data_IF_429795788309
#
_entry.id   IF_429795788309
#
_cell.length_a   1.000
_cell.length_b   1.000
_cell.length_c   1.000
_cell.angle_alpha   90.00
_cell.angle_beta   90.00
_cell.angle_gamma   90.00
#
_symmetry.space_group_name_H-M   'P 1'
#
loop_
_entity.id
_entity.type
_entity.pdbx_description
1 polymer ?
#
# COMPACT_ATOMS: atom_id res chain seq x y z
N UNK A 1 3.72 9.05 -0.05
CA UNK A 1 4.31 7.72 0.19
C UNK A 1 4.77 8.41 1.44
N UNK A 2 4.79 7.80 2.46
CA UNK A 2 5.72 8.15 3.73
C UNK A 2 7.20 7.67 3.57
N UNK A 3 8.12 8.49 3.16
CA UNK A 3 9.57 8.80 2.69
C UNK A 3 10.18 7.45 3.46
N UNK A 4 9.93 7.10 4.79
CA UNK A 4 10.39 6.03 5.58
C UNK A 4 10.12 4.85 5.03
N UNK A 5 9.01 4.51 4.64
CA UNK A 5 9.17 2.50 3.66
C UNK A 5 10.09 2.80 2.18
N UNK A 6 9.99 3.89 1.80
CA UNK A 6 11.15 3.99 0.68
C UNK A 6 12.41 3.89 1.18
N UNK A 7 12.77 4.61 1.81
CA UNK A 7 13.94 4.47 2.35
C UNK A 7 14.32 2.76 3.14
N UNK A 8 13.56 2.18 3.89
CA UNK A 8 13.43 0.88 4.62
C UNK A 8 13.04 -0.33 3.20
N UNK A 9 12.97 0.08 2.27
CA UNK A 9 13.12 -0.92 1.23
C UNK A 9 14.60 -0.58 0.43
N UNK A 10 15.06 0.77 0.30
CA UNK A 10 16.21 0.93 -0.03
C UNK A 10 17.46 0.04 0.72
N UNK A 11 17.10 0.37 1.85
CA UNK A 11 17.98 -0.22 2.98
C UNK A 11 18.13 -1.70 2.86
N UNK A 12 17.11 -2.21 2.66
CA UNK A 12 17.11 -3.72 2.80
C UNK A 12 17.59 -4.38 1.59
N UNK A 13 17.28 -3.72 0.44
CA UNK A 13 17.99 -4.10 -1.37
C UNK A 13 19.95 -3.74 -0.98
N UNK A 14 19.78 -2.84 -0.24
CA UNK A 14 21.54 -2.53 0.05
C UNK A 14 22.18 -3.80 0.97
N UNK A 15 21.47 -3.98 2.13
CA UNK A 15 22.08 -5.21 3.08
C UNK A 15 22.00 -6.35 2.15
N UNK A 16 20.77 -6.52 1.18
CA UNK A 16 20.57 -8.00 0.44
C UNK A 16 21.85 -8.10 -0.31
N UNK A 17 22.37 -7.24 -1.30
CA UNK A 17 23.83 -7.20 -2.26
C UNK A 17 24.58 -7.40 -1.59
N UNK A 18 25.23 -6.57 0.14
CA UNK A 18 26.35 -6.68 1.03
C UNK A 18 26.13 -8.22 1.44
N UNK A 19 25.25 -8.56 1.69
CA UNK A 19 25.36 -10.38 2.03
C UNK A 19 25.83 -11.21 0.55
N UNK A 20 25.16 -10.95 -0.86
CA UNK A 20 25.27 -12.04 -2.11
C UNK A 20 27.05 -11.63 -2.19
N UNK A 21 27.54 -10.48 -1.46
CA UNK A 21 28.96 -10.03 -2.22
C UNK A 21 29.69 -10.69 -0.85
N UNK A 22 29.24 -10.73 0.23
CA UNK A 22 29.84 -11.75 1.73
C UNK A 22 30.30 -13.19 0.81
N UNK A 23 28.58 -13.87 0.55
CA UNK A 23 28.27 -15.09 0.03
C UNK A 23 29.40 -15.44 -0.77
N UNK A 24 29.51 -14.88 -1.84
CA UNK A 24 30.34 -15.06 -3.02
C UNK A 24 32.57 -15.04 -2.85
N UNK A 25 32.24 -14.17 -1.39
CA UNK A 25 33.95 -13.96 -0.76
C UNK A 25 34.18 -15.53 -0.19
N UNK A 26 33.09 -15.49 0.58
CA UNK A 26 32.89 -16.82 1.36
C UNK A 26 33.36 -18.25 0.52
N UNK A 27 32.84 -18.34 -0.51
CA UNK A 27 32.80 -19.42 -1.13
C UNK A 27 34.14 -19.52 -2.13
N UNK A 28 34.71 -17.78 -2.49
CA UNK A 28 36.20 -18.24 -2.71
C UNK A 28 37.04 -18.60 -1.93
N UNK A 29 36.52 -17.76 -0.82
CA UNK A 29 37.87 -18.49 0.47
C UNK A 29 37.98 -20.27 0.51
N UNK A 30 36.70 -20.47 1.17
CA UNK A 30 36.55 -22.07 0.87
C UNK A 30 37.26 -22.89 -0.16
N UNK A 31 36.77 -22.92 -0.84
CA UNK A 31 37.47 -23.33 -2.33
C UNK A 31 39.07 -23.09 -2.13
N UNK A 32 39.84 -21.80 -1.64
CA UNK A 32 40.89 -21.66 -1.42
C UNK A 32 41.70 -22.34 -0.14
N UNK A 33 40.84 -22.59 0.91
CA UNK A 33 41.10 -22.97 1.79
C UNK A 33 40.85 -24.86 2.04
N UNK A 34 40.35 -25.29 0.80
CA UNK A 34 40.46 -26.71 0.55
C UNK A 34 41.96 -27.00 0.04
N UNK A 35 42.64 -25.75 -0.71
CA UNK A 35 43.79 -25.75 -0.65
C UNK A 35 45.10 -26.00 0.19
N UNK A 36 44.81 -25.54 1.29
CA UNK A 36 45.78 -25.29 2.30
C UNK A 36 45.77 -27.26 3.05
N UNK A 37 47.03 -27.57 3.90
CA UNK A 37 46.82 -28.57 4.62
C UNK A 37 45.90 -28.74 5.49
N UNK A 38 45.54 -30.55 5.47
CA UNK A 38 44.57 -30.97 5.98
C UNK A 38 43.84 -31.11 7.54
N UNK A 39 44.42 -30.15 8.53
CA UNK A 39 43.58 -29.86 9.76
C UNK A 39 43.27 -28.79 10.05
N UNK A 40 43.63 -27.73 9.83
CA UNK A 40 43.48 -26.23 9.23
C UNK A 40 42.21 -26.27 8.23
N UNK A 41 42.34 -26.94 7.41
CA UNK A 41 41.48 -27.24 6.65
C UNK A 41 39.61 -27.44 7.15
N UNK A 42 39.83 -28.16 7.83
CA UNK A 42 38.50 -28.97 8.39
C UNK A 42 37.78 -27.77 9.21
N UNK A 43 38.52 -27.65 10.20
CA UNK A 43 38.02 -26.29 11.12
C UNK A 43 37.04 -25.10 10.00
N UNK A 44 38.27 -24.70 9.21
CA UNK A 44 37.99 -23.48 8.83
C UNK A 44 37.15 -23.52 7.65
N UNK A 45 36.81 -24.59 6.89
CA UNK A 45 35.92 -25.15 5.63
C UNK A 45 34.70 -25.02 6.56
N UNK A 46 34.24 -26.05 7.88
CA UNK A 46 33.20 -26.02 8.42
C UNK A 46 32.79 -25.20 8.92
N UNK A 47 33.70 -23.91 9.30
CA UNK A 47 33.17 -22.73 9.35
C UNK A 47 32.56 -21.77 8.94
N UNK A 48 33.31 -22.16 7.39
CA UNK A 48 32.77 -21.54 6.06
C UNK A 48 31.69 -21.87 6.15
N UNK A 49 31.66 -22.87 5.42
CA UNK A 49 29.68 -23.81 5.44
C UNK A 49 28.84 -22.87 6.22
N UNK A 50 29.39 -23.33 7.97
CA UNK A 50 28.26 -22.70 8.63
C UNK A 50 27.79 -20.85 8.68
N UNK A 51 28.95 -20.58 7.83
CA UNK A 51 29.10 -18.96 7.78
C UNK A 51 27.77 -18.55 6.95
N UNK A 52 28.10 -19.56 5.63
CA UNK A 52 27.17 -19.75 4.29
C UNK A 52 25.75 -19.99 4.78
N UNK A 53 25.63 -20.93 5.36
CA UNK A 53 24.26 -21.53 5.44
C UNK A 53 23.94 -19.94 6.35
N UNK A 54 24.37 -19.97 7.06
CA UNK A 54 23.70 -17.89 8.44
C UNK A 54 23.40 -17.33 7.62
N UNK A 55 23.90 -16.96 6.33
CA UNK A 55 24.37 -16.18 5.34
C UNK A 55 22.94 -16.41 4.28
N UNK A 56 22.91 -17.34 3.97
CA UNK A 56 21.37 -17.84 3.46
C UNK A 56 20.60 -17.52 4.04
N UNK A 57 20.08 -18.28 4.98
CA UNK A 57 19.17 -17.63 6.10
C UNK A 57 18.70 -16.44 6.27
N UNK A 58 19.70 -15.65 6.97
CA UNK A 58 19.45 -14.15 6.72
C UNK A 58 19.04 -13.46 5.57
N UNK A 59 19.26 -13.87 4.26
CA UNK A 59 19.19 -13.67 2.95
C UNK A 59 17.34 -13.78 2.75
N UNK A 60 17.24 -15.32 2.96
CA UNK A 60 15.72 -15.63 3.20
C UNK A 60 15.02 -14.74 3.71
N UNK A 61 15.20 -14.68 4.81
CA UNK A 61 14.44 -13.51 6.14
C UNK A 61 14.45 -12.42 5.59
N UNK A 62 15.44 -11.65 5.04
CA UNK A 62 15.48 -10.25 4.23
C UNK A 62 14.73 -10.18 2.84
N UNK A 63 14.51 -11.02 1.78
CA UNK A 63 13.58 -11.58 1.23
C UNK A 63 12.41 -11.51 1.35
N UNK A 64 11.93 -12.29 2.38
CA UNK A 64 10.46 -12.46 3.23
C UNK A 64 10.04 -10.94 3.50
N UNK A 65 10.90 -10.10 4.64
CA UNK A 65 10.50 -9.01 5.05
C UNK A 65 10.24 -8.17 3.73
N UNK A 66 11.24 -8.01 2.64
CA UNK A 66 10.96 -7.74 1.36
C UNK A 66 9.83 -7.22 0.59
N UNK A 67 9.00 -8.53 0.57
CA UNK A 67 8.16 -9.07 -0.30
C UNK A 67 6.98 -8.06 1.06
N UNK A 68 6.63 -8.70 2.86
CA UNK A 68 5.76 -7.71 3.14
C UNK A 68 6.05 -6.44 3.05
N UNK A 69 6.87 -5.94 2.94
CA UNK A 69 6.97 -4.34 2.85
C UNK A 69 6.35 -3.77 1.74
N UNK A 70 6.87 -4.52 0.32
CA UNK A 70 6.04 -4.60 -0.80
C UNK A 70 4.39 -4.39 -0.71
N UNK A 71 4.21 -5.94 0.00
CA UNK A 71 2.28 -5.81 0.01
C UNK A 71 2.29 -4.47 0.81
N UNK A 72 2.70 -4.14 2.10
CA UNK A 72 2.05 -3.82 2.91
C UNK A 72 2.16 -2.16 2.29
N UNK A 73 2.91 -1.69 1.31
CA UNK A 73 2.48 -0.33 0.69
C UNK A 73 2.08 -0.41 -0.51
N UNK A 74 1.34 -1.42 -0.99
CA UNK A 74 0.45 -1.95 -2.03
C UNK A 74 -0.95 -1.70 -1.56
N UNK A 75 -1.16 -2.51 -0.38
CA UNK A 75 -2.26 -2.30 0.83
C UNK A 75 -2.43 -0.72 0.99
N UNK A 76 -2.09 -0.22 1.54
CA UNK A 76 -1.79 1.19 1.58
C UNK A 76 -2.28 2.23 0.78
N UNK A 77 -1.61 1.81 -0.55
CA UNK A 77 -2.36 2.51 -1.70
C UNK A 77 -3.50 2.38 -1.84
N UNK A 78 -3.78 1.14 -2.18
CA UNK A 78 -5.68 0.58 -1.88
C UNK A 78 -6.29 0.92 -1.20
N UNK A 79 -6.18 0.98 -0.01
CA UNK A 79 -7.02 1.83 1.11
C UNK A 79 -6.93 3.44 1.35
N UNK A 80 -5.68 3.84 0.21
CA UNK A 80 -6.13 5.48 0.18
C UNK A 80 -7.08 5.65 -0.54
N UNK A 81 -6.75 4.82 -1.80
CA UNK A 81 -8.05 5.38 -2.97
C UNK A 81 -9.29 4.85 -2.76
N UNK A 82 -9.25 3.52 -2.02
CA UNK A 82 -10.87 3.69 -1.79
C UNK A 82 -11.40 4.70 -0.45
N UNK A 83 -10.97 5.20 0.32
CA UNK A 83 -10.83 6.22 1.27
C UNK A 83 -11.92 6.83 0.18
N UNK A 84 -10.66 7.79 -0.76
CA UNK A 84 -11.11 8.49 -1.76
C UNK A 84 -12.06 8.80 -2.54
N UNK A 85 -12.39 7.19 -3.06
CA UNK A 85 -13.61 7.16 -3.73
C UNK A 85 -15.10 6.67 -3.03
N UNK A 86 -14.96 6.58 -1.78
CA UNK A 86 -16.13 7.04 -0.75
C UNK A 86 -16.33 8.26 -0.47
N UNK A 87 -15.66 9.02 -0.05
CA UNK A 87 -15.53 10.53 0.31
C UNK A 87 -16.15 11.02 -1.11
N UNK A 88 -15.67 10.37 -2.29
CA UNK A 88 -16.38 11.32 -3.73
C UNK A 88 -17.67 10.84 -4.23
N UNK A 89 -17.70 9.26 -3.57
CA UNK A 89 -19.31 9.06 -3.45
C UNK A 89 -20.23 9.76 -2.21
N UNK A 90 -19.81 9.83 -1.47
CA UNK A 90 -20.76 11.03 -0.45
C UNK A 90 -21.39 11.77 -0.62
N UNK A 91 -20.15 13.08 -1.39
CA UNK A 91 -20.13 14.05 -1.51
C UNK A 91 -21.11 13.82 -2.58
N UNK A 92 -21.08 13.31 -3.56
CA UNK A 92 -22.17 12.65 -4.76
C UNK A 92 -23.34 12.34 -4.27
N UNK A 93 -23.66 11.67 -3.44
CA UNK A 93 -25.01 11.34 -2.78
C UNK A 93 -25.54 12.48 -2.47
N UNK A 94 -24.92 13.15 -1.43
CA UNK A 94 -25.29 14.86 -0.82
C UNK A 94 -26.03 15.73 -1.82
N UNK A 95 -24.92 15.71 -3.00
CA UNK A 95 -25.34 16.68 -3.85
C UNK A 95 -26.77 16.39 -4.57
N UNK A 96 -26.70 14.87 -4.71
CA UNK A 96 -28.37 14.56 -5.56
C UNK A 96 -29.42 14.82 -4.59
N UNK A 97 -29.06 14.35 -2.92
CA UNK A 97 -30.26 14.67 -2.54
C UNK A 97 -30.61 16.13 -2.33
N UNK A 98 -29.88 16.98 -2.29
CA UNK A 98 -29.99 18.65 -2.26
C UNK A 98 -30.75 19.54 -3.79
N UNK A 99 -30.11 18.79 -4.35
CA UNK A 99 -30.89 18.66 -5.93
C UNK A 99 -32.61 18.75 -5.52
N UNK A 100 -32.20 16.82 -5.22
CA UNK A 100 -34.16 16.28 -5.33
C UNK A 100 -34.43 17.35 -4.43
N UNK A 101 -34.53 17.85 -3.53
CA UNK A 101 -35.50 18.25 -2.62
C UNK A 101 -35.28 19.78 -3.33
N UNK A 102 -34.31 20.92 -3.35
CA UNK A 102 -34.58 21.87 -4.00
C UNK A 102 -35.46 21.83 -5.80
N UNK A 103 -35.66 20.58 -5.99
CA UNK A 103 -36.64 20.26 -7.37
C UNK A 103 -37.84 20.36 -6.57
N UNK A 104 -37.94 19.26 -5.62
CA UNK A 104 -39.57 19.02 -4.66
C UNK A 104 -39.96 20.28 -4.10
N UNK A 105 -38.98 21.21 -3.47
CA UNK A 105 -39.37 22.60 -3.18
C UNK A 105 -39.97 23.46 -4.26
N UNK A 106 -39.17 23.83 -5.28
CA UNK A 106 -39.75 24.28 -6.54
C UNK A 106 -41.17 23.97 -6.90
N UNK A 107 -41.46 22.72 -7.01
CA UNK A 107 -42.46 21.99 -7.45
C UNK A 107 -44.14 22.34 -6.24
N UNK A 108 -43.14 22.36 -5.31
CA UNK A 108 -44.62 22.79 -4.26
C UNK A 108 -45.06 24.06 -4.03
N UNK A 109 -43.81 24.93 -4.34
CA UNK A 109 -44.30 26.40 -4.42
C UNK A 109 -44.98 26.99 -5.87
N UNK A 110 -44.75 26.23 -7.08
CA UNK A 110 -45.52 26.79 -8.06
C UNK A 110 -46.57 26.07 -7.73
N UNK A 111 -47.09 24.99 -7.01
CA UNK A 111 -48.64 24.51 -7.17
C UNK A 111 -48.89 25.33 -5.96
N UNK A 112 -48.86 25.78 -5.00
CA UNK A 112 -49.37 26.02 -4.14
C UNK A 112 -49.98 27.68 -5.04
N UNK A 113 -48.82 28.05 -5.90
CA UNK A 113 -49.29 29.46 -6.50
C UNK A 113 -50.00 29.16 -7.18
N UNK A 114 -50.41 27.90 -8.22
CA UNK A 114 -51.78 27.64 -8.91
C UNK A 114 -53.04 27.49 -8.08
N UNK A 115 -52.93 27.21 -6.94
CA UNK A 115 -53.91 26.98 -5.67
C UNK A 115 -54.48 28.52 -5.52
N UNK A 116 -53.77 29.03 -5.14
CA UNK A 116 -54.06 30.42 -5.28
C UNK A 116 -54.80 31.16 -5.89
N UNK A 117 -53.94 30.77 -7.34
CA UNK A 117 -54.81 31.96 -8.53
C UNK A 117 -55.90 31.00 -8.63
N UNK A 118 -55.82 29.84 -8.49
CA UNK A 118 -57.63 29.16 -8.29
C UNK A 118 -58.32 29.74 -7.67
N UNK A 119 -58.32 30.08 -6.14
CA UNK A 119 -58.70 30.34 -5.35
C UNK A 119 -59.35 31.84 -5.41
N UNK A 120 -58.67 32.83 -6.06
CA UNK A 120 -58.64 33.92 -6.44
C UNK A 120 -59.56 34.53 -7.26
N UNK A 121 -59.85 33.01 -8.19
CA UNK A 121 -60.78 32.98 -9.70
C UNK A 121 -62.04 32.52 -9.28
N UNK A 122 -61.95 31.98 -8.21
CA UNK A 122 -63.29 31.44 -7.36
C UNK A 122 -64.24 32.76 -7.01
N UNK A 123 -63.36 33.54 -6.17
CA UNK A 123 -63.72 34.43 -5.12
C UNK A 123 -64.48 35.67 -5.95
N UNK A 124 -64.01 35.77 -7.33
CA UNK A 124 -63.82 37.04 -8.21
C UNK A 124 -65.08 36.97 -9.06
N UNK A 125 -65.39 35.19 -9.07
CA UNK A 125 -66.87 34.84 -9.69
C UNK A 125 -68.37 34.61 -8.53
N UNK A 126 -68.07 34.84 -7.90
CA UNK A 126 -68.97 35.16 -6.85
C UNK A 126 -69.36 36.50 -6.97
#
# INVERSE_FOLDING_TARGET
MSEDISEIISDIEDVLRLIKEAKNRIGKTAVKTQALAGEFKQEVGVDLENFEIRLQEIWNDLDSVLQEAKTLREDKLAMKSSIRKTIENEENYKMKDEETQTRIEAKLEERKEEIRETIEKIEKNE
#
